data_IF_018459059913
#
_entry.id   IF_018459059913
#
_cell.length_a   1.000
_cell.length_b   1.000
_cell.length_c   1.000
_cell.angle_alpha   90.00
_cell.angle_beta   90.00
_cell.angle_gamma   90.00
#
_symmetry.space_group_name_H-M   'P 1'
#
loop_
_entity.id
_entity.type
_entity.pdbx_description
1 polymer ?
#
# COMPACT_ATOMS: atom_id res chain seq x y z
N UNK A 1 -13.61 6.75 26.43
CA UNK A 1 -12.62 7.23 25.45
C UNK A 1 -14.38 6.68 24.43
N UNK A 2 -14.23 7.91 23.63
CA UNK A 2 -15.12 8.24 22.56
C UNK A 2 -15.13 7.43 21.17
N UNK A 3 -15.94 5.88 21.02
CA UNK A 3 -15.29 5.09 19.72
C UNK A 3 -16.22 5.72 18.70
N UNK A 4 -15.32 5.90 17.78
CA UNK A 4 -15.34 5.99 16.28
C UNK A 4 -16.01 5.05 16.08
N UNK A 5 -16.90 4.77 14.80
CA UNK A 5 -17.12 4.05 13.79
C UNK A 5 -16.81 4.21 11.98
N UNK A 6 -16.02 3.96 12.17
CA UNK A 6 -15.86 3.69 10.72
C UNK A 6 -17.33 2.32 9.44
N UNK A 7 -17.58 3.07 8.64
CA UNK A 7 -18.35 2.76 7.36
C UNK A 7 -18.11 2.83 6.41
N UNK A 8 -17.93 1.72 5.52
CA UNK A 8 -17.58 1.84 3.83
C UNK A 8 -18.82 1.39 3.34
N UNK A 9 -19.22 2.31 2.72
CA UNK A 9 -20.89 1.64 1.64
C UNK A 9 -19.89 1.94 0.28
N UNK A 10 -21.01 1.11 -0.93
CA UNK A 10 -20.86 1.16 -2.01
C UNK A 10 -22.35 1.81 -2.68
N UNK A 11 -22.29 2.82 -3.46
CA UNK A 11 -23.43 3.45 -3.96
C UNK A 11 -23.26 4.32 -5.35
N UNK A 12 -23.96 3.46 -6.58
CA UNK A 12 -24.15 3.70 -7.51
C UNK A 12 -22.51 3.90 -8.44
N UNK A 13 -21.64 2.96 -7.87
CA UNK A 13 -20.28 2.64 -8.36
C UNK A 13 -19.07 3.55 -7.90
N UNK A 14 -19.67 4.57 -7.15
CA UNK A 14 -18.81 5.57 -6.06
C UNK A 14 -18.57 4.41 -4.39
N UNK A 15 -17.70 4.83 -3.97
CA UNK A 15 -17.28 4.06 -2.81
C UNK A 15 -17.18 5.21 -1.78
N UNK A 16 -17.78 5.34 -0.34
CA UNK A 16 -17.96 5.98 0.55
C UNK A 16 -17.57 5.53 1.78
N UNK A 17 -16.15 6.45 2.77
CA UNK A 17 -16.03 6.30 3.89
C UNK A 17 -16.67 7.34 4.70
N UNK A 18 -17.17 7.04 5.59
CA UNK A 18 -17.79 7.53 6.46
C UNK A 18 -17.53 7.44 8.05
N UNK A 19 -17.11 8.45 8.35
CA UNK A 19 -16.86 8.10 10.01
C UNK A 19 -17.77 8.98 11.25
N UNK A 20 -18.48 8.29 12.09
CA UNK A 20 -19.60 8.83 13.23
C UNK A 20 -19.09 8.36 14.64
N UNK A 21 -19.25 9.26 14.95
CA UNK A 21 -19.43 9.58 16.60
C UNK A 21 -20.28 10.20 17.20
N UNK A 22 -20.50 9.41 18.35
CA UNK A 22 -21.28 10.54 19.28
C UNK A 22 -20.89 10.90 20.17
N UNK A 23 -21.01 12.29 20.04
CA UNK A 23 -20.63 13.43 21.20
C UNK A 23 -21.11 13.42 22.49
N UNK A 24 -20.52 14.09 23.58
CA UNK A 24 -21.09 13.48 24.80
C UNK A 24 -21.93 14.46 25.29
N UNK A 25 -22.88 15.54 24.36
CA UNK A 25 -24.08 16.05 24.49
C UNK A 25 -25.17 15.05 23.48
N UNK A 26 -25.02 14.02 23.47
CA UNK A 26 -25.95 12.95 22.92
C UNK A 26 -25.76 13.04 21.09
N UNK A 27 -25.36 14.05 20.24
CA UNK A 27 -25.30 14.48 19.16
C UNK A 27 -24.85 13.45 18.54
N UNK A 28 -25.00 13.25 17.75
CA UNK A 28 -24.08 11.99 16.28
C UNK A 28 -23.46 13.37 15.16
N UNK A 29 -21.99 12.88 15.41
CA UNK A 29 -21.20 13.59 14.41
C UNK A 29 -20.61 13.12 13.06
N UNK A 30 -20.92 13.47 12.14
CA UNK A 30 -20.52 12.51 10.93
C UNK A 30 -19.61 13.08 9.82
N UNK A 31 -18.45 12.49 9.32
CA UNK A 31 -18.08 13.12 8.43
C UNK A 31 -18.06 12.02 7.36
N UNK A 32 -17.68 12.61 5.91
CA UNK A 32 -17.93 11.62 5.16
C UNK A 32 -16.79 11.95 3.51
N UNK A 33 -16.03 11.29 2.90
CA UNK A 33 -15.48 11.26 1.70
C UNK A 33 -16.00 10.07 1.05
N UNK A 34 -15.92 10.85 -0.32
CA UNK A 34 -16.58 9.71 -1.95
C UNK A 34 -15.79 9.86 -2.66
N UNK A 35 -15.41 8.74 -3.15
CA UNK A 35 -14.44 8.24 -4.30
C UNK A 35 -14.96 7.63 -5.58
N UNK A 36 -14.73 8.22 -6.41
CA UNK A 36 -15.39 7.52 -7.66
C UNK A 36 -14.87 6.20 -8.17
N UNK A 37 -15.43 5.75 -9.15
CA UNK A 37 -14.84 4.49 -9.91
C UNK A 37 -13.45 4.70 -10.40
N UNK A 38 -13.56 5.74 -10.98
CA UNK A 38 -12.30 6.22 -11.53
C UNK A 38 -11.02 6.21 -10.40
N UNK A 39 -11.46 7.17 -9.39
CA UNK A 39 -10.15 7.47 -7.96
C UNK A 39 -10.21 6.10 -7.90
N UNK A 40 -11.21 5.05 -7.53
CA UNK A 40 -10.50 3.86 -6.88
C UNK A 40 -9.79 2.58 -7.85
N UNK A 41 -10.26 2.95 -9.11
CA UNK A 41 -9.55 2.08 -10.51
C UNK A 41 -7.89 2.65 -10.41
N UNK A 42 -7.87 3.94 -10.30
CA UNK A 42 -6.34 4.59 -10.28
C UNK A 42 -5.51 4.61 -9.22
N UNK A 43 -6.46 4.40 -7.65
CA UNK A 43 -5.46 3.88 -6.51
C UNK A 43 -4.99 2.21 -6.64
N UNK A 44 -5.71 1.55 -7.28
CA UNK A 44 -5.43 -0.03 -7.84
C UNK A 44 -4.29 0.25 -8.49
N UNK A 45 -4.44 0.70 -9.71
CA UNK A 45 -3.65 0.53 -10.53
C UNK A 45 -2.02 1.36 -10.29
N UNK A 46 -1.64 2.56 -9.12
CA UNK A 46 -0.72 2.78 -8.53
C UNK A 46 -0.24 1.54 -7.36
N UNK A 47 -1.03 1.29 -6.65
CA UNK A 47 -0.91 0.28 -5.68
C UNK A 47 -0.15 -1.53 -6.41
N UNK A 48 -0.58 -1.82 -7.86
CA UNK A 48 0.11 -3.07 -8.66
C UNK A 48 1.32 -2.07 -8.87
N UNK A 49 1.35 -1.04 -9.28
CA UNK A 49 3.12 -0.44 -9.95
C UNK A 49 4.35 0.01 -8.94
N UNK A 50 3.44 0.01 -7.33
CA UNK A 50 4.42 -0.24 -6.59
C UNK A 50 4.74 -1.41 -6.19
N UNK A 51 3.93 -2.29 -6.25
CA UNK A 51 3.87 -3.48 -6.03
C UNK A 51 5.47 -4.42 -6.72
N UNK A 52 5.34 -4.22 -8.26
CA UNK A 52 6.24 -4.27 -9.18
C UNK A 52 7.53 -3.92 -8.89
N UNK A 53 7.66 -2.90 -8.66
CA UNK A 53 9.18 -1.82 -8.38
C UNK A 53 9.23 -2.42 -7.10
N UNK A 54 8.33 -2.54 -6.04
CA UNK A 54 9.56 -3.13 -4.70
C UNK A 54 10.01 -4.97 -5.30
N UNK A 55 9.23 -5.48 -6.31
CA UNK A 55 9.84 -6.67 -6.65
C UNK A 55 11.19 -6.66 -7.23
N UNK A 56 10.88 -5.89 -8.06
CA UNK A 56 12.33 -5.34 -8.88
C UNK A 56 13.82 -4.82 -7.92
N UNK A 57 13.42 -3.89 -6.94
CA UNK A 57 14.03 -3.84 -5.72
C UNK A 57 14.78 -4.98 -4.98
N UNK A 58 13.84 -5.20 -4.73
CA UNK A 58 14.22 -7.22 -3.67
C UNK A 58 15.34 -8.01 -4.86
N UNK A 59 14.95 -7.80 -5.81
CA UNK A 59 15.77 -9.16 -6.74
C UNK A 59 16.97 -8.40 -6.97
N UNK A 60 17.51 -6.90 -7.55
CA UNK A 60 18.50 -5.85 -7.08
C UNK A 60 19.34 -6.33 -6.35
N UNK A 61 18.31 -6.44 -4.89
CA UNK A 61 19.35 -6.26 -3.61
C UNK A 61 19.49 -7.62 -3.62
N UNK A 62 18.86 -8.83 -3.84
CA UNK A 62 19.45 -10.20 -3.60
C UNK A 62 20.78 -10.85 -4.62
N UNK A 63 20.86 -9.77 -6.05
CA UNK A 63 21.91 -10.18 -7.08
C UNK A 63 22.80 -9.36 -6.49
N UNK A 64 22.66 -8.26 -5.97
CA UNK A 64 23.67 -7.28 -5.79
C UNK A 64 24.40 -8.31 -4.09
N UNK A 65 23.84 -8.65 -3.45
CA UNK A 65 23.90 -9.68 -2.27
C UNK A 65 25.24 -11.20 -2.65
N UNK A 66 24.82 -11.16 -4.26
CA UNK A 66 25.78 -12.20 -4.57
C UNK A 66 27.07 -12.23 -4.50
N UNK A 67 27.79 -13.16 -3.71
CA UNK A 67 29.53 -12.74 -3.80
C UNK A 67 29.88 -13.63 -5.50
N UNK A 68 30.58 -12.44 -5.52
CA UNK A 68 31.26 -13.09 -7.12
C UNK A 68 31.87 -13.85 -7.25
N UNK A 69 31.40 -14.93 -8.36
CA UNK A 69 32.45 -16.26 -8.51
C UNK A 69 33.54 -16.85 -8.48
N UNK A 70 34.01 -17.54 -7.44
CA UNK A 70 35.24 -17.32 -7.30
C UNK A 70 35.81 -18.03 -8.51
N UNK A 71 36.84 -17.44 -9.23
CA UNK A 71 37.27 -17.88 -10.44
C UNK A 71 38.69 -17.71 -10.97
N UNK A 72 39.25 -18.35 -10.91
CA UNK A 72 40.86 -18.08 -11.42
C UNK A 72 41.42 -17.15 -10.57
N UNK A 73 42.11 -17.07 -9.46
CA UNK A 73 43.95 -16.83 -8.88
C UNK A 73 44.78 -17.29 -9.76
N UNK A 74 45.32 -17.29 -10.67
CA UNK A 74 46.69 -18.25 -11.05
C UNK A 74 47.95 -18.79 -10.29
N UNK A 75 47.43 -19.89 -9.41
CA UNK A 75 48.90 -20.27 -8.40
C UNK A 75 49.81 -20.16 -9.29
N UNK A 76 50.43 -18.70 -8.30
CA UNK A 76 51.69 -19.08 -8.33
C UNK A 76 52.54 -19.97 -8.10
N UNK A 77 53.55 -20.80 -8.62
CA UNK A 77 53.83 -21.99 -8.07
C UNK A 77 55.23 -21.46 -7.92
N UNK A 78 56.01 -21.03 -6.70
CA UNK A 78 57.41 -20.71 -6.72
C UNK A 78 58.15 -21.75 -6.66
#
# INVERSE_FOLDING_TARGET
>A
MMRVRNIKETVDGARYYRLVRTLPNGKRHQMQISFSAGEMRFRRFVAQRLWLLRAEMRDSARAAAMPAPRNNMPQLVF
#
